data_IF_551894416909
#
_entry.id   IF_551894416909
#
_cell.length_a   1.000
_cell.length_b   1.000
_cell.length_c   1.000
_cell.angle_alpha   90.00
_cell.angle_beta   90.00
_cell.angle_gamma   90.00
#
_symmetry.space_group_name_H-M   'P 1'
#
loop_
_entity.id
_entity.type
_entity.pdbx_description
1 polymer ?
#
# COMPACT_ATOMS: atom_id res chain seq x y z
N UNK A 1 -5.71 -3.05 -12.59
CA UNK A 1 -5.11 -2.58 -11.51
C UNK A 1 -5.88 -2.94 -10.61
N UNK A 2 -5.67 -3.25 -9.17
CA UNK A 2 -6.66 -3.90 -7.91
C UNK A 2 -6.47 -2.47 -7.36
N UNK A 3 -7.61 -1.58 -7.10
CA UNK A 3 -7.82 -0.16 -6.71
C UNK A 3 -7.32 -0.13 -5.22
N UNK A 4 -6.85 0.87 -4.00
CA UNK A 4 -7.38 1.36 -3.29
C UNK A 4 -8.64 0.37 -2.51
N UNK A 5 -10.02 0.90 -3.30
CA UNK A 5 -11.34 1.09 -3.02
C UNK A 5 -11.33 -0.36 -3.14
N UNK A 6 -11.21 -1.12 -3.92
CA UNK A 6 -11.16 -2.94 -4.23
C UNK A 6 -10.29 -3.84 -3.26
N UNK A 7 -9.48 -3.35 -2.36
CA UNK A 7 -8.48 -3.56 -1.30
C UNK A 7 -9.91 -3.75 -0.12
N UNK A 8 -10.14 -2.25 0.27
CA UNK A 8 -11.74 -1.82 1.04
C UNK A 8 -12.46 -2.68 1.15
N UNK A 9 -12.53 -2.88 -0.17
CA UNK A 9 -14.05 -3.67 0.00
C UNK A 9 -13.79 -5.03 -0.25
N UNK A 10 -12.78 -5.98 -0.52
CA UNK A 10 -12.17 -7.23 -0.31
C UNK A 10 -11.83 -7.07 1.12
N UNK A 11 -11.36 -6.36 2.04
CA UNK A 11 -11.52 -6.19 3.40
C UNK A 11 -12.50 -6.80 4.11
N UNK A 12 -14.32 -5.82 3.67
CA UNK A 12 -15.23 -6.27 3.94
C UNK A 12 -15.98 -7.01 3.35
N UNK A 13 -15.47 -8.16 2.53
CA UNK A 13 -15.73 -8.92 2.12
C UNK A 13 -15.62 -10.40 3.03
N UNK A 14 -14.62 -10.10 3.88
CA UNK A 14 -13.64 -11.09 4.54
C UNK A 14 -14.33 -11.32 5.45
N UNK A 15 -15.29 -10.10 5.93
CA UNK A 15 -16.11 -9.87 7.06
C UNK A 15 -17.22 -10.28 6.91
N UNK A 16 -17.47 -10.28 5.77
CA UNK A 16 -19.19 -10.80 5.64
C UNK A 16 -18.83 -12.25 5.00
N UNK A 17 -18.54 -12.56 4.46
CA UNK A 17 -17.96 -14.11 4.16
C UNK A 17 -18.39 -14.84 5.64
N UNK A 18 -17.44 -14.48 6.63
CA UNK A 18 -17.36 -15.14 8.41
C UNK A 18 -18.58 -14.78 8.94
N UNK A 19 -19.63 -13.72 8.65
CA UNK A 19 -20.55 -13.56 8.85
C UNK A 19 -21.97 -14.36 8.65
N UNK A 20 -21.66 -14.42 6.71
CA UNK A 20 -22.43 -15.42 6.26
C UNK A 20 -22.36 -16.61 6.50
N UNK A 21 -20.97 -17.25 6.49
CA UNK A 21 -21.00 -18.65 7.37
C UNK A 21 -21.29 -18.98 8.39
N UNK A 22 -21.56 -18.15 9.60
CA UNK A 22 -21.91 -18.02 11.15
C UNK A 22 -23.39 -18.12 11.02
N UNK A 23 -24.19 -17.33 9.87
CA UNK A 23 -25.68 -17.27 9.81
C UNK A 23 -26.32 -18.85 9.11
N UNK A 24 -25.34 -19.46 8.31
CA UNK A 24 -25.63 -20.53 7.65
C UNK A 24 -25.38 -21.71 8.85
N UNK A 25 -24.34 -22.01 9.43
CA UNK A 25 -24.22 -22.59 10.51
C UNK A 25 -25.46 -22.88 11.73
N UNK A 26 -25.67 -21.12 11.80
CA UNK A 26 -26.98 -21.11 12.95
C UNK A 26 -28.23 -21.59 12.23
N UNK A 27 -28.76 -21.32 11.04
CA UNK A 27 -29.50 -21.85 10.62
C UNK A 27 -29.74 -23.03 10.27
N UNK A 28 -28.47 -24.02 9.93
CA UNK A 28 -28.56 -25.83 9.92
C UNK A 28 -28.79 -26.34 11.44
N UNK A 29 -28.13 -25.35 12.54
CA UNK A 29 -28.69 -25.48 13.80
C UNK A 29 -29.63 -25.51 13.82
N UNK A 30 -30.54 -24.78 14.30
CA UNK A 30 -32.13 -24.25 14.10
C UNK A 30 -32.51 -24.85 13.37
N UNK A 31 -32.90 -25.41 12.12
CA UNK A 31 -33.71 -26.09 11.02
C UNK A 31 -33.30 -27.87 12.14
N UNK A 32 -32.53 -28.45 12.07
CA UNK A 32 -31.87 -29.48 12.68
C UNK A 32 -32.60 -29.87 13.75
N UNK A 33 -32.07 -29.19 14.67
CA UNK A 33 -33.30 -28.95 16.16
C UNK A 33 -34.61 -28.99 15.89
N UNK A 34 -35.33 -28.52 14.92
CA UNK A 34 -36.24 -28.29 14.85
C UNK A 34 -37.11 -29.18 14.11
N UNK A 35 -36.33 -30.01 13.16
CA UNK A 35 -36.70 -31.50 12.59
C UNK A 35 -37.23 -32.01 13.76
N UNK A 36 -35.91 -32.83 14.77
CA UNK A 36 -35.86 -33.32 15.98
C UNK A 36 -37.24 -32.90 16.46
N UNK A 37 -37.09 -32.30 17.09
CA UNK A 37 -38.33 -32.30 17.67
C UNK A 37 -39.88 -32.46 17.51
N UNK A 38 -40.04 -32.01 16.18
CA UNK A 38 -41.56 -32.16 15.32
C UNK A 38 -41.70 -33.54 15.33
N UNK A 39 -40.26 -34.16 15.28
CA UNK A 39 -40.79 -35.76 14.86
C UNK A 39 -41.00 -36.64 16.02
N UNK A 40 -39.98 -35.84 17.22
CA UNK A 40 -40.79 -36.55 18.67
C UNK A 40 -41.95 -36.16 19.15
N UNK A 41 -42.43 -34.88 18.62
CA UNK A 41 -43.68 -34.36 19.23
C UNK A 41 -44.90 -35.35 18.60
N UNK A 42 -44.45 -35.75 17.03
CA UNK A 42 -45.59 -36.35 16.27
C UNK A 42 -45.18 -37.70 16.94
N UNK A 43 -44.43 -38.58 17.63
CA UNK A 43 -44.25 -39.80 17.93
C UNK A 43 -44.92 -39.90 19.28
N UNK A 44 -44.97 -38.70 20.25
CA UNK A 44 -45.63 -38.56 21.59
C UNK A 44 -47.09 -38.52 21.43
N UNK A 45 -47.78 -37.77 19.73
CA UNK A 45 -49.36 -37.81 19.69
C UNK A 45 -49.64 -39.03 19.18
N UNK A 46 -48.63 -40.08 18.31
CA UNK A 46 -49.13 -41.37 17.95
C UNK A 46 -49.54 -42.07 18.90
N UNK A 47 -48.68 -41.94 20.12
CA UNK A 47 -48.94 -42.63 21.59
C UNK A 47 -49.87 -42.25 22.28
N UNK A 48 -50.32 -41.01 22.12
CA UNK A 48 -51.76 -41.00 23.03
C UNK A 48 -52.60 -40.85 22.30
N UNK A 49 -52.72 -41.14 21.14
CA UNK A 49 -54.04 -41.36 20.01
C UNK A 49 -54.13 -42.88 20.09
N UNK A 50 -53.22 -43.37 20.40
CA UNK A 50 -53.11 -44.95 20.66
C UNK A 50 -53.65 -45.54 21.95
N UNK A 51 -52.99 -44.68 22.62
CA UNK A 51 -53.92 -45.41 24.15
C UNK A 51 -55.27 -44.80 24.38
N UNK A 52 -55.43 -43.71 23.62
CA UNK A 52 -56.61 -42.98 23.55
C UNK A 52 -58.00 -44.11 22.89
N UNK A 53 -57.77 -44.81 22.06
CA UNK A 53 -58.12 -45.87 21.83
C UNK A 53 -58.21 -46.92 22.15
N UNK A 54 -57.05 -47.27 22.66
CA UNK A 54 -57.06 -48.57 23.87
C UNK A 54 -58.30 -48.42 25.19
N UNK A 55 -58.05 -46.96 25.69
CA UNK A 55 -59.15 -46.67 26.79
C UNK A 55 -60.47 -46.85 26.29
N UNK A 56 -60.81 -46.33 24.36
CA UNK A 56 -61.89 -46.68 24.41
C UNK A 56 -62.81 -47.82 24.04
N UNK A 57 -61.66 -48.90 23.60
CA UNK A 57 -61.63 -50.26 23.28
C UNK A 57 -61.97 -51.08 25.10
N UNK A 58 -61.74 -50.21 25.92
CA UNK A 58 -61.81 -51.22 27.35
C UNK A 58 -63.13 -50.84 28.00
N UNK A 59 -63.30 -49.29 27.62
CA UNK A 59 -64.81 -49.01 27.74
C UNK A 59 -65.85 -49.42 27.14
N UNK A 60 -66.03 -49.94 26.54
CA UNK A 60 -66.74 -50.57 25.30
C UNK A 60 -66.67 -51.97 25.87
N UNK A 61 -65.35 -52.40 26.39
CA UNK A 61 -65.53 -53.92 26.86
C UNK A 61 -66.59 -53.84 28.00
N UNK A 62 -65.77 -53.18 29.10
CA UNK A 62 -66.46 -53.23 30.59
C UNK A 62 -68.40 -52.97 30.09
N UNK A 63 -68.68 -51.99 29.57
CA UNK A 63 -70.23 -51.84 29.58
C UNK A 63 -70.74 -52.93 28.09
N UNK A 64 -70.45 -53.64 27.68
CA UNK A 64 -70.67 -54.86 27.25
C UNK A 64 -71.02 -55.97 28.25
N UNK A 65 -70.79 -55.64 29.01
CA UNK A 65 -71.01 -56.95 30.30
C UNK A 65 -72.50 -56.34 30.97
N UNK A 66 -72.99 -55.37 30.93
CA UNK A 66 -74.17 -54.91 31.17
C UNK A 66 -75.19 -55.33 29.99
N UNK A 67 -74.63 -55.15 29.05
CA UNK A 67 -76.06 -55.85 28.06
C UNK A 67 -76.14 -57.07 27.97
N UNK A 68 -75.35 -58.16 28.36
CA UNK A 68 -75.74 -59.49 28.54
C UNK A 68 -75.90 -59.75 29.59
N UNK A 69 -75.79 -59.41 31.12
CA UNK A 69 -76.16 -59.39 32.44
C UNK A 69 -77.22 -58.82 32.42
N UNK A 70 -77.96 -57.84 31.42
CA UNK A 70 -79.31 -57.51 32.15
C UNK A 70 -80.66 -58.30 32.14
N UNK A 71 -81.28 -57.59 32.38
CA UNK A 71 -82.44 -59.04 32.56
C UNK A 71 -83.62 -59.23 31.25
N UNK A 72 -83.69 -58.05 30.66
CA UNK A 72 -84.29 -57.73 29.29
C UNK A 72 -83.75 -56.77 28.84
N UNK A 73 -84.10 -56.37 27.11
CA UNK A 73 -83.57 -55.81 25.94
C UNK A 73 -83.88 -54.31 26.66
N UNK A 74 -84.59 -53.61 28.09
CA UNK A 74 -85.04 -52.36 28.16
C UNK A 74 -83.99 -52.06 29.32
N UNK A 75 -83.60 -52.87 30.72
CA UNK A 75 -82.69 -53.01 30.92
C UNK A 75 -81.19 -52.41 30.35
N UNK A 76 -80.49 -53.27 29.13
CA UNK A 76 -79.87 -53.60 27.93
C UNK A 76 -79.02 -52.36 27.42
N UNK A 77 -80.90 -51.41 26.92
CA UNK A 77 -80.79 -50.57 26.55
C UNK A 77 -79.97 -49.29 27.37
N UNK A 78 -79.77 -49.32 28.45
CA UNK A 78 -79.22 -48.38 29.26
C UNK A 78 -77.72 -48.55 29.06
N UNK A 79 -76.95 -49.80 28.51
CA UNK A 79 -75.11 -50.16 28.47
C UNK A 79 -75.31 -49.88 26.79
N UNK A 80 -76.04 -50.36 25.90
CA UNK A 80 -76.29 -49.76 24.60
C UNK A 80 -75.94 -48.86 24.29
N UNK A 81 -76.94 -48.01 24.28
CA UNK A 81 -76.70 -45.87 23.86
C UNK A 81 -75.40 -45.64 24.38
N UNK A 82 -74.58 -45.65 25.05
CA UNK A 82 -73.27 -45.13 25.53
C UNK A 82 -72.15 -45.66 25.06
N UNK A 83 -72.87 -47.29 24.67
CA UNK A 83 -71.17 -47.76 23.73
C UNK A 83 -71.57 -47.60 22.09
N UNK A 84 -72.41 -47.15 21.69
CA UNK A 84 -72.74 -46.91 20.42
C UNK A 84 -72.21 -45.50 20.21
N UNK A 85 -72.47 -44.62 21.27
CA UNK A 85 -72.12 -43.08 21.29
C UNK A 85 -70.44 -43.18 21.04
N UNK A 86 -69.46 -44.11 21.56
CA UNK A 86 -68.19 -44.01 21.43
C UNK A 86 -67.78 -44.95 20.03
N UNK A 87 -68.23 -45.69 19.22
CA UNK A 87 -68.22 -46.04 18.18
C UNK A 87 -67.53 -44.75 17.06
N UNK A 88 -68.14 -44.09 16.64
CA UNK A 88 -68.05 -42.92 15.97
C UNK A 88 -66.47 -42.05 16.30
N UNK A 89 -66.29 -41.98 17.90
CA UNK A 89 -65.18 -41.51 18.49
C UNK A 89 -63.59 -42.57 17.76
N UNK A 90 -64.05 -43.60 18.15
CA UNK A 90 -63.48 -44.67 17.90
C UNK A 90 -63.12 -45.42 16.35
N UNK A 91 -63.75 -45.02 15.60
CA UNK A 91 -63.38 -44.35 13.64
C UNK A 91 -62.74 -43.53 13.76
N UNK A 92 -62.93 -42.21 14.46
CA UNK A 92 -62.17 -41.14 14.06
C UNK A 92 -61.09 -41.30 14.52
N UNK A 93 -60.65 -41.60 16.07
CA UNK A 93 -59.53 -42.01 16.57
C UNK A 93 -58.53 -42.71 15.89
N UNK A 94 -59.11 -43.64 14.78
CA UNK A 94 -58.62 -45.04 14.25
C UNK A 94 -57.95 -43.99 12.86
N UNK A 95 -59.11 -43.32 12.23
CA UNK A 95 -58.37 -42.47 10.96
C UNK A 95 -57.48 -42.02 11.18
N UNK A 96 -57.45 -40.62 12.64
CA UNK A 96 -56.77 -39.75 12.74
C UNK A 96 -55.42 -40.32 13.03
N UNK A 97 -55.18 -41.54 13.76
CA UNK A 97 -54.41 -42.14 13.83
C UNK A 97 -53.21 -42.77 12.40
N UNK A 98 -54.19 -42.81 11.38
CA UNK A 98 -53.52 -43.62 9.78
C UNK A 98 -53.06 -41.78 9.25
N UNK A 99 -53.83 -40.91 9.40
CA UNK A 99 -53.39 -39.44 8.97
C UNK A 99 -51.93 -39.05 9.84
N UNK A 100 -51.70 -39.09 11.43
CA UNK A 100 -50.84 -38.73 11.64
C UNK A 100 -49.24 -39.38 11.74
N UNK A 101 -49.13 -41.23 11.25
CA UNK A 101 -48.32 -41.76 11.27
C UNK A 101 -47.44 -41.23 10.39
N UNK A 102 -45.68 -41.68 10.49
CA UNK A 102 -45.02 -41.42 8.97
C UNK A 102 -45.09 -42.44 8.48
N UNK A 103 -44.93 -42.18 6.45
CA UNK A 103 -45.28 -42.98 5.87
C UNK A 103 -44.76 -44.48 5.51
N UNK A 104 -43.90 -44.67 6.82
CA UNK A 104 -43.25 -46.11 7.08
C UNK A 104 -44.26 -47.01 8.05
N UNK A 105 -45.01 -46.31 8.63
CA UNK A 105 -46.09 -47.13 9.42
C UNK A 105 -47.32 -47.02 9.15
N UNK A 106 -47.43 -46.12 8.66
CA UNK A 106 -48.69 -46.35 7.35
C UNK A 106 -49.75 -47.35 7.24
N UNK A 107 -49.16 -48.59 6.92
CA UNK A 107 -49.50 -49.89 6.73
C UNK A 107 -50.18 -50.44 8.00
N UNK A 108 -49.10 -50.43 9.15
CA UNK A 108 -49.13 -51.22 10.46
C UNK A 108 -50.91 -50.05 11.30
N UNK A 109 -50.98 -49.00 10.81
CA UNK A 109 -52.18 -47.84 11.29
C UNK A 109 -53.21 -48.24 10.85
N UNK A 110 -53.25 -49.02 9.24
CA UNK A 110 -54.10 -49.54 8.81
C UNK A 110 -54.72 -50.35 9.25
N UNK A 111 -54.04 -51.60 9.36
CA UNK A 111 -54.36 -53.08 9.87
C UNK A 111 -54.65 -52.68 11.46
N UNK A 112 -54.45 -52.18 12.14
CA UNK A 112 -54.88 -51.88 13.32
C UNK A 112 -56.22 -50.82 13.40
N UNK A 113 -56.90 -49.74 12.65
CA UNK A 113 -57.87 -49.20 11.99
C UNK A 113 -58.49 -50.20 11.45
N UNK A 114 -58.22 -51.30 10.90
CA UNK A 114 -59.41 -52.55 10.55
C UNK A 114 -59.90 -53.49 11.43
N UNK A 115 -58.66 -53.36 12.77
CA UNK A 115 -58.66 -54.69 13.61
C UNK A 115 -59.89 -53.68 14.96
N UNK A 116 -59.70 -52.09 14.74
CA UNK A 116 -60.90 -51.57 15.00
C UNK A 116 -62.44 -51.50 15.10
N UNK A 117 -62.18 -51.19 13.43
CA UNK A 117 -63.67 -51.26 12.79
C UNK A 117 -64.09 -53.33 12.63
N UNK A 118 -63.43 -54.20 12.86
CA UNK A 118 -63.62 -55.58 13.19
C UNK A 118 -64.60 -55.56 14.76
N UNK A 119 -63.40 -55.00 15.72
CA UNK A 119 -64.46 -54.90 16.93
C UNK A 119 -65.39 -53.74 17.11
N UNK A 120 -65.43 -52.86 16.27
CA UNK A 120 -66.67 -51.96 16.25
C UNK A 120 -68.35 -53.37 16.02
N UNK A 121 -67.96 -53.51 14.38
CA UNK A 121 -68.95 -54.53 14.20
C UNK A 121 -69.16 -55.93 15.20
N UNK A 122 -68.44 -56.25 15.65
CA UNK A 122 -68.78 -57.53 16.58
C UNK A 122 -69.70 -57.07 18.16
N UNK A 123 -69.10 -55.41 18.73
CA UNK A 123 -70.01 -55.21 19.64
C UNK A 123 -71.50 -54.79 18.63
N UNK A 124 -71.56 -54.12 17.94
CA UNK A 124 -72.79 -53.87 17.05
C UNK A 124 -73.50 -55.11 17.48
N UNK A 125 -72.65 -56.34 16.72
CA UNK A 125 -74.31 -57.23 17.03
C UNK A 125 -74.44 -57.28 18.11
N UNK A 126 -73.73 -57.84 19.27
CA UNK A 126 -73.80 -57.60 21.06
C UNK A 126 -74.78 -56.83 21.17
N UNK A 127 -74.87 -55.56 20.48
CA UNK A 127 -76.32 -55.14 21.02
C UNK A 127 -77.30 -55.19 20.47
N UNK A 128 -77.16 -55.77 18.97
CA UNK A 128 -78.21 -55.79 18.18
C UNK A 128 -78.95 -57.11 18.83
N UNK A 129 -78.24 -58.13 19.60
CA UNK A 129 -78.56 -59.57 19.98
C UNK A 129 -79.33 -59.41 20.95
N UNK A 130 -78.91 -58.36 21.60
CA UNK A 130 -79.41 -57.66 23.35
C UNK A 130 -80.80 -56.65 22.96
N UNK A 131 -80.74 -56.14 22.18
CA UNK A 131 -82.13 -55.54 21.85
C UNK A 131 -83.12 -56.14 21.39
N UNK A 132 -83.31 -57.29 20.15
CA UNK A 132 -83.52 -58.07 19.20
C UNK A 132 -84.42 -59.06 19.45
N UNK A 133 -83.33 -59.93 20.00
CA UNK A 133 -83.14 -61.46 20.40
C UNK A 133 -83.46 -61.48 21.57
N UNK A 134 -82.12 -61.42 22.78
CA UNK A 134 -82.24 -61.97 24.05
C UNK A 134 -80.77 -61.64 24.19
N UNK A 135 -81.00 -61.42 25.74
CA UNK A 135 -79.75 -61.25 26.91
C UNK A 135 -78.79 -61.99 26.11
N UNK A 136 -79.14 -63.52 26.56
CA UNK A 136 -78.99 -64.30 26.47
C UNK A 136 -78.18 -65.16 25.36
N UNK A 137 -78.52 -64.40 24.01
CA UNK A 137 -78.12 -64.60 23.01
C UNK A 137 -76.78 -63.48 22.74
N UNK A 138 -77.08 -62.37 23.17
CA UNK A 138 -76.04 -61.28 23.65
C UNK A 138 -75.12 -61.87 24.49
N UNK A 139 -74.69 -62.84 25.37
CA UNK A 139 -74.00 -63.02 26.13
C UNK A 139 -73.14 -64.45 25.30
N UNK A 140 -73.83 -65.28 24.52
CA UNK A 140 -73.38 -66.58 23.62
C UNK A 140 -72.66 -65.91 22.51
N UNK A 141 -72.48 -64.86 22.38
CA UNK A 141 -71.56 -64.15 21.19
C UNK A 141 -70.86 -63.06 21.76
N UNK A 142 -71.57 -62.81 22.83
CA UNK A 142 -70.88 -61.62 23.73
C UNK A 142 -69.72 -62.09 24.58
N UNK A 143 -69.91 -63.04 24.80
CA UNK A 143 -69.00 -63.68 25.97
C UNK A 143 -68.36 -65.26 25.88
N UNK A 144 -67.90 -65.17 24.93
CA UNK A 144 -66.96 -66.81 24.46
C UNK A 144 -65.37 -66.67 24.24
N UNK A 145 -64.72 -67.81 24.40
CA UNK A 145 -63.42 -67.74 24.08
C UNK A 145 -62.72 -66.76 22.85
N UNK A 146 -63.55 -67.08 21.55
CA UNK A 146 -63.02 -66.58 20.20
C UNK A 146 -63.39 -65.16 20.71
N UNK A 147 -64.42 -64.04 21.29
CA UNK A 147 -64.10 -62.72 21.47
C UNK A 147 -63.17 -62.79 22.46
N UNK A 148 -63.00 -63.14 23.42
CA UNK A 148 -61.50 -63.02 24.47
C UNK A 148 -60.56 -62.93 24.01
N UNK A 149 -60.27 -63.82 22.88
CA UNK A 149 -58.76 -63.86 22.34
C UNK A 149 -59.01 -62.57 21.57
N UNK A 150 -59.96 -62.21 20.74
CA UNK A 150 -60.24 -61.23 19.57
C UNK A 150 -59.91 -60.06 20.06
N UNK A 151 -60.40 -59.75 21.64
CA UNK A 151 -59.89 -58.72 22.29
C UNK A 151 -59.04 -58.38 22.81
N UNK A 152 -58.05 -59.65 23.12
CA UNK A 152 -56.89 -59.92 23.52
C UNK A 152 -55.82 -59.67 22.49
N UNK A 153 -56.11 -60.01 21.27
CA UNK A 153 -55.10 -59.81 20.24
C UNK A 153 -55.51 -58.02 20.03
N UNK A 154 -56.60 -57.53 19.63
CA UNK A 154 -56.29 -55.95 19.91
C UNK A 154 -56.03 -55.78 20.54
N UNK A 155 -56.03 -56.00 22.08
CA UNK A 155 -55.01 -54.88 23.09
C UNK A 155 -53.79 -54.85 22.82
N UNK A 156 -53.14 -56.28 22.81
CA UNK A 156 -51.72 -56.52 22.57
C UNK A 156 -51.13 -55.51 21.18
N UNK A 157 -52.06 -55.76 20.16
CA UNK A 157 -51.55 -55.03 18.71
C UNK A 157 -51.64 -52.87 19.58
N UNK A 158 -52.71 -52.80 20.51
CA UNK A 158 -52.64 -51.13 20.46
C UNK A 158 -51.42 -51.19 21.41
N UNK A 159 -51.36 -52.27 22.63
CA UNK A 159 -50.13 -51.74 23.36
C UNK A 159 -49.01 -52.20 22.52
N UNK A 160 -48.65 -52.92 22.16
CA UNK A 160 -47.43 -53.14 21.05
C UNK A 160 -46.84 -51.95 19.98
N UNK A 161 -47.89 -51.64 19.43
CA UNK A 161 -48.07 -50.21 18.49
C UNK A 161 -47.32 -48.99 19.90
N UNK A 162 -48.43 -48.82 20.55
CA UNK A 162 -48.20 -47.94 21.30
C UNK A 162 -46.72 -47.56 21.93
N UNK A 163 -45.99 -48.78 22.98
CA UNK A 163 -44.75 -48.72 23.46
C UNK A 163 -43.80 -48.51 22.10
N UNK A 164 -43.72 -48.81 20.97
CA UNK A 164 -42.94 -48.73 19.92
C UNK A 164 -42.88 -47.44 19.61
N UNK A 165 -44.01 -46.72 19.56
CA UNK A 165 -43.89 -45.51 19.89
C UNK A 165 -43.56 -44.42 20.23
N UNK A 166 -43.48 -44.63 22.09
CA UNK A 166 -43.37 -44.27 22.87
C UNK A 166 -41.74 -44.32 22.53
N UNK A 167 -40.97 -45.34 22.49
CA UNK A 167 -39.64 -45.52 22.66
C UNK A 167 -39.25 -45.26 21.30
N UNK A 168 -39.73 -44.74 20.44
CA UNK A 168 -38.89 -44.18 19.21
C UNK A 168 -38.89 -42.78 19.87
N UNK A 169 -39.88 -42.22 20.26
CA UNK A 169 -40.72 -40.74 20.39
C UNK A 169 -39.69 -40.62 21.94
N UNK A 170 -39.13 -41.21 23.02
CA UNK A 170 -38.18 -41.24 23.87
C UNK A 170 -36.88 -41.33 23.41
N UNK A 171 -36.24 -42.07 22.32
CA UNK A 171 -35.35 -41.99 21.66
C UNK A 171 -35.13 -40.65 20.89
N UNK A 172 -36.02 -39.98 20.42
CA UNK A 172 -35.67 -38.80 19.51
C UNK A 172 -35.70 -37.60 20.57
N UNK A 173 -35.84 -37.54 21.49
CA UNK A 173 -36.56 -36.50 22.23
C UNK A 173 -34.82 -36.03 23.02
N UNK A 174 -34.66 -37.75 23.71
CA UNK A 174 -33.35 -37.58 23.98
C UNK A 174 -32.18 -37.18 23.33
N UNK A 175 -31.89 -37.81 21.60
CA UNK A 175 -31.17 -37.03 20.43
C UNK A 175 -31.53 -35.79 20.70
N UNK A 176 -32.56 -35.47 20.36
CA UNK A 176 -33.03 -33.50 20.17
C UNK A 176 -32.76 -32.98 21.61
N UNK A 177 -32.61 -33.42 22.81
CA UNK A 177 -31.84 -32.79 23.94
C UNK A 177 -30.52 -32.78 24.02
N UNK A 178 -30.12 -33.88 23.55
CA UNK A 178 -28.52 -34.00 23.37
C UNK A 178 -28.13 -33.15 22.31
N UNK A 179 -28.36 -32.98 21.66
CA UNK A 179 -27.95 -32.16 20.15
C UNK A 179 -28.56 -30.33 20.47
N UNK A 180 -29.27 -30.25 21.27
CA UNK A 180 -29.64 -28.93 21.95
C UNK A 180 -28.19 -28.45 22.96
N UNK A 181 -28.04 -29.49 23.73
CA UNK A 181 -27.41 -29.01 24.46
C UNK A 181 -25.30 -28.98 23.95
N UNK A 182 -25.42 -29.64 22.86
CA UNK A 182 -23.80 -29.60 22.41
C UNK A 182 -23.95 -28.53 21.71
N UNK A 183 -25.18 -28.17 20.63
CA UNK A 183 -24.76 -26.59 20.11
C UNK A 183 -25.01 -25.75 21.15
N UNK A 184 -26.02 -25.77 21.76
CA UNK A 184 -25.67 -24.19 23.07
C UNK A 184 -24.23 -23.94 23.33
N UNK A 185 -23.98 -24.92 22.90
CA UNK A 185 -22.34 -24.20 23.66
C UNK A 185 -21.12 -24.09 22.49
N UNK A 186 -21.11 -25.43 21.87
CA UNK A 186 -20.27 -25.22 20.20
C UNK A 186 -21.04 -24.09 19.37
N UNK A 187 -22.09 -23.58 19.23
CA UNK A 187 -22.58 -22.70 18.18
C UNK A 187 -21.88 -21.05 18.63
N UNK A 188 -21.67 -20.35 19.57
CA UNK A 188 -21.36 -19.17 20.39
C UNK A 188 -19.61 -19.29 20.02
N UNK A 189 -18.82 -20.50 20.49
CA UNK A 189 -17.55 -20.69 20.12
C UNK A 189 -17.47 -20.97 18.92
N UNK A 190 -17.88 -21.40 17.71
CA UNK A 190 -17.96 -21.75 16.50
C UNK A 190 -17.91 -20.16 15.67
N UNK A 191 -19.09 -19.63 16.29
CA UNK A 191 -19.51 -18.41 15.84
C UNK A 191 -18.41 -17.29 15.95
N UNK A 192 -18.09 -16.95 17.80
CA UNK A 192 -16.96 -15.60 18.08
C UNK A 192 -15.15 -16.18 17.23
N UNK A 193 -15.11 -17.94 17.11
CA UNK A 193 -14.08 -17.67 16.41
C UNK A 193 -14.01 -17.59 15.04
N UNK A 194 -14.97 -17.83 14.37
CA UNK A 194 -14.99 -17.06 13.17
C UNK A 194 -14.98 -15.71 12.59
N UNK A 195 -15.86 -15.19 13.90
CA UNK A 195 -15.85 -13.62 13.80
C UNK A 195 -14.48 -13.28 13.97
N UNK A 196 -13.45 -13.62 15.15
CA UNK A 196 -11.73 -13.27 15.23
C UNK A 196 -11.15 -13.79 14.49
N UNK A 197 -11.71 -15.12 13.76
CA UNK A 197 -10.54 -15.26 12.73
C UNK A 197 -10.53 -14.44 11.38
N UNK A 198 -11.94 -13.76 11.09
CA UNK A 198 -12.70 -13.20 9.85
C UNK A 198 -12.11 -11.97 9.91
N UNK A 199 -12.01 -10.84 11.48
CA UNK A 199 -11.29 -9.83 11.47
C UNK A 199 -9.31 -10.00 11.67
N UNK A 200 -8.92 -11.10 12.42
CA UNK A 200 -8.01 -10.99 12.37
C UNK A 200 -7.34 -11.37 10.52
N UNK A 201 -8.24 -11.97 9.70
CA UNK A 201 -7.46 -12.27 8.56
C UNK A 201 -7.73 -10.71 7.68
N UNK A 202 -8.60 -9.86 7.86
CA UNK A 202 -8.96 -8.76 7.37
C UNK A 202 -8.00 -7.44 8.01
N UNK A 203 -7.49 -7.69 9.11
CA UNK A 203 -6.74 -6.67 9.58
C UNK A 203 -5.08 -7.32 9.09
N UNK A 204 -4.78 -8.35 8.78
CA UNK A 204 -3.61 -8.71 8.34
C UNK A 204 -3.52 -8.76 6.98
N UNK A 205 -4.72 -8.49 6.36
CA UNK A 205 -4.85 -8.34 4.44
C UNK A 205 -4.90 -6.63 4.25
N UNK A 206 -5.01 -6.46 5.46
CA UNK A 206 -5.29 -4.38 5.82
C UNK A 206 -3.71 -4.03 5.94
N UNK A 207 -2.87 -5.20 6.90
CA UNK A 207 -1.32 -4.44 7.12
C UNK A 207 -0.53 -4.37 5.97
N UNK A 208 -0.71 -5.84 5.34
CA UNK A 208 0.28 -6.07 4.54
C UNK A 208 -0.29 -5.43 2.70
N UNK A 209 -1.37 -5.18 2.65
CA UNK A 209 -2.00 -4.87 1.24
C UNK A 209 -2.12 -3.23 1.35
N UNK A 210 -1.87 -2.31 2.72
CA UNK A 210 -2.42 -0.72 2.33
C UNK A 210 -1.58 -0.02 3.24
N UNK A 211 -1.49 -0.46 5.17
CA UNK A 211 -0.81 0.18 6.23
C UNK A 211 0.51 -0.27 5.87
N UNK A 212 1.45 -0.82 5.87
CA UNK A 212 2.59 -1.43 5.63
C UNK A 212 3.49 -0.80 4.30
N UNK A 213 2.83 -0.55 2.89
CA UNK A 213 3.63 0.28 1.74
C UNK A 213 2.86 1.52 2.12
N UNK A 214 2.24 2.19 2.91
CA UNK A 214 1.74 3.40 2.78
C UNK A 214 2.64 4.31 4.10
N UNK A 215 2.73 3.16 5.08
CA UNK A 215 4.47 4.02 5.93
C UNK A 215 5.29 4.01 5.23
N UNK A 216 5.66 2.89 4.75
CA UNK A 216 7.16 2.51 3.72
C UNK A 216 7.29 3.90 2.89
N UNK A 217 6.15 4.33 1.93
CA UNK A 217 6.42 5.46 1.96
C UNK A 217 6.42 6.31 2.47
N UNK A 218 5.42 6.98 3.25
CA UNK A 218 5.48 8.44 3.99
C UNK A 218 6.76 8.11 4.92
N UNK A 219 7.61 7.17 5.31
CA UNK A 219 9.47 7.15 5.83
C UNK A 219 10.10 7.76 4.78
N UNK A 220 9.58 6.96 3.57
CA UNK A 220 10.71 7.25 2.32
C UNK A 220 10.67 8.82 2.19
N UNK A 221 9.31 9.43 1.89
CA UNK A 221 8.78 10.86 2.07
C UNK A 221 9.79 11.89 2.88
N UNK A 222 9.67 11.35 4.20
CA UNK A 222 10.28 12.15 5.41
C UNK A 222 11.29 12.21 5.20
N UNK A 223 12.25 11.28 5.01
CA UNK A 223 13.77 11.07 4.65
C UNK A 223 14.26 11.72 3.40
N UNK A 224 13.94 11.95 2.46
CA UNK A 224 13.35 13.05 1.12
C UNK A 224 13.72 14.07 1.72
N UNK A 225 13.09 14.63 2.25
CA UNK A 225 12.81 15.71 2.68
C UNK A 225 13.55 16.41 4.22
N UNK A 226 14.54 15.30 4.54
CA UNK A 226 15.49 15.61 5.58
C UNK A 226 17.06 15.89 4.70
N UNK A 227 16.67 16.01 3.37
CA UNK A 227 17.86 15.84 2.34
C UNK A 227 18.53 14.82 2.14
N UNK A 228 18.19 13.12 2.50
CA UNK A 228 18.89 12.14 2.12
C UNK A 228 18.33 11.82 0.75
N UNK A 229 19.30 11.81 -0.21
CA UNK A 229 18.93 11.00 -1.76
C UNK A 229 19.35 9.59 -2.39
N UNK A 230 19.79 8.98 -0.99
CA UNK A 230 20.36 7.99 -1.13
C UNK A 230 19.86 6.84 -0.39
N UNK A 231 18.09 7.03 -0.97
CA UNK A 231 17.54 6.07 -0.61
C UNK A 231 16.67 5.44 -1.37
N UNK A 232 16.60 4.07 -1.48
CA UNK A 232 15.28 2.98 -2.11
C UNK A 232 14.32 3.36 -1.89
N UNK A 233 13.61 4.00 -2.85
CA UNK A 233 11.61 3.99 -2.75
C UNK A 233 11.32 2.48 -3.04
N UNK A 234 10.77 1.61 -1.48
CA UNK A 234 10.11 0.78 -2.27
C UNK A 234 8.80 0.75 -2.90
N UNK A 235 8.45 -0.78 -3.19
CA UNK A 235 6.83 -0.77 -3.67
C UNK A 235 6.67 -0.06 -5.30
N UNK A 236 7.60 0.24 -6.08
CA UNK A 236 7.45 0.66 -7.08
C UNK A 236 7.11 -0.54 -7.94
N UNK A 237 7.63 -1.61 -8.21
CA UNK A 237 7.15 -2.80 -9.11
C UNK A 237 5.66 -2.77 -8.86
N UNK A 238 4.62 -2.44 -7.45
CA UNK A 238 3.15 -2.77 -7.30
C UNK A 238 2.21 -1.68 -8.65
N UNK A 239 1.70 -2.58 -9.16
CA UNK A 239 0.69 -2.22 -10.03
C UNK A 239 -0.50 -1.45 -9.64
N UNK A 240 -0.83 -1.12 -8.65
CA UNK A 240 -2.23 -0.29 -7.83
C UNK A 240 -1.20 1.43 -7.33
N UNK A 241 -2.38 2.14 -6.93
CA UNK A 241 -2.26 3.05 -6.54
C UNK A 241 -0.79 3.44 -5.65
N UNK A 242 -0.71 2.13 -5.14
CA UNK A 242 0.19 2.38 -4.21
C UNK A 242 1.75 2.18 -4.72
N UNK A 243 1.55 1.82 -5.88
CA UNK A 243 2.82 1.37 -6.99
C UNK A 243 3.06 3.16 -7.49
N UNK A 244 1.72 3.38 -8.59
CA UNK A 244 1.73 5.18 -8.27
C UNK A 244 2.50 6.11 -8.02
N UNK A 245 2.10 6.07 -6.46
CA UNK A 245 2.67 6.97 -5.56
C UNK A 245 4.26 6.62 -5.46
N UNK A 246 4.39 5.10 -5.25
CA UNK A 246 6.24 5.26 -5.05
C UNK A 246 7.05 5.49 -6.61
N UNK A 247 6.47 5.29 -7.89
CA UNK A 247 7.04 5.77 -9.30
C UNK A 247 6.72 7.33 -8.71
N UNK A 248 5.95 7.89 -8.49
CA UNK A 248 5.84 9.28 -7.86
C UNK A 248 7.02 10.03 -7.33
N UNK A 249 7.07 9.24 -6.09
CA UNK A 249 8.24 9.34 -4.84
C UNK A 249 9.86 9.03 -5.80
N UNK A 250 9.49 8.37 -6.17
CA UNK A 250 11.52 7.67 -6.95
C UNK A 250 11.81 9.25 -8.10
N UNK A 251 10.37 9.43 -8.87
CA UNK A 251 10.85 10.44 -9.89
C UNK A 251 11.11 11.46 -9.03
N UNK A 252 10.72 12.18 -7.70
CA UNK A 252 11.01 12.89 -6.95
C UNK A 252 12.04 12.68 -6.34
N UNK A 253 12.85 11.95 -5.66
CA UNK A 253 14.13 11.31 -5.22
C UNK A 253 15.18 11.50 -6.50
N UNK A 254 15.18 11.76 -7.59
CA UNK A 254 15.76 11.43 -8.45
C UNK A 254 16.07 12.88 -9.03
N UNK A 255 15.29 13.92 -9.12
CA UNK A 255 15.17 15.19 -9.08
C UNK A 255 15.45 15.64 -7.32
N UNK A 256 15.21 15.55 -6.75
CA UNK A 256 15.91 16.00 -5.23
C UNK A 256 17.80 15.94 -5.98
N UNK A 257 18.13 14.55 -6.38
CA UNK A 257 19.51 14.05 -6.35
C UNK A 257 20.13 14.63 -6.99
N UNK A 258 19.41 15.01 -8.13
CA UNK A 258 19.86 15.98 -9.67
C UNK A 258 19.98 17.45 -9.06
N UNK A 259 19.45 18.12 -8.63
CA UNK A 259 19.39 19.43 -7.85
C UNK A 259 20.18 19.28 -7.11
N UNK A 260 20.54 18.55 -6.13
CA UNK A 260 21.82 18.49 -5.16
C UNK A 260 23.49 18.85 -6.44
N UNK A 261 23.05 17.44 -6.57
CA UNK A 261 23.97 17.81 -7.67
C UNK A 261 24.96 18.87 -8.56
N UNK A 262 23.77 19.10 -9.18
CA UNK A 262 23.71 20.75 -9.95
C UNK A 262 24.19 21.77 -8.84
N UNK A 263 23.58 21.66 -7.64
CA UNK A 263 23.84 23.17 -6.53
C UNK A 263 25.58 23.04 -6.05
N UNK A 264 26.34 21.95 -6.47
CA UNK A 264 27.64 20.80 -6.04
C UNK A 264 28.61 21.65 -7.00
N UNK A 265 27.66 21.69 -8.27
CA UNK A 265 28.61 22.25 -9.41
C UNK A 265 28.57 23.67 -9.44
N UNK A 266 27.76 24.44 -9.23
CA UNK A 266 27.71 25.42 -8.88
C UNK A 266 28.30 26.49 -7.93
N UNK A 267 28.88 25.41 -7.09
CA UNK A 267 29.51 25.87 -5.54
C UNK A 267 31.16 25.86 -5.66
N UNK A 268 31.37 24.69 -6.63
CA UNK A 268 32.37 24.59 -7.29
C UNK A 268 33.40 25.43 -8.25
N UNK A 269 32.48 25.80 -9.51
CA UNK A 269 32.63 26.84 -10.50
C UNK A 269 32.57 28.62 -10.00
N UNK A 270 31.85 28.62 -8.80
CA UNK A 270 31.62 29.71 -8.24
C UNK A 270 33.13 29.85 -7.67
N UNK A 271 33.29 28.83 -6.89
CA UNK A 271 34.43 28.56 -5.75
C UNK A 271 35.74 29.46 -6.86
N UNK A 272 35.50 28.57 -8.24
CA UNK A 272 36.96 28.71 -9.10
C UNK A 272 37.25 29.83 -10.09
N UNK A 273 35.48 30.59 -9.88
CA UNK A 273 35.49 32.02 -10.31
C UNK A 273 35.96 33.20 -9.28
N UNK A 274 35.96 33.02 -8.38
CA UNK A 274 36.92 33.78 -7.39
C UNK A 274 37.83 33.54 -7.23
N UNK A 275 38.56 32.51 -6.93
CA UNK A 275 39.91 32.30 -7.12
C UNK A 275 40.45 32.99 -9.04
N UNK A 276 39.99 32.80 -9.52
CA UNK A 276 40.35 33.46 -10.86
C UNK A 276 40.10 35.20 -11.21
N UNK A 277 39.28 35.64 -10.31
CA UNK A 277 39.07 37.34 -10.08
C UNK A 277 40.42 37.68 -9.15
N UNK A 278 40.40 36.66 -7.90
CA UNK A 278 41.83 37.15 -6.92
C UNK A 278 43.02 36.84 -7.50
N UNK A 279 43.12 36.20 -8.17
CA UNK A 279 44.53 36.07 -9.04
C UNK A 279 44.55 37.50 -10.32
N UNK A 280 43.52 37.74 -10.57
CA UNK A 280 43.31 38.84 -11.85
C UNK A 280 43.96 40.29 -11.22
N UNK A 281 43.28 39.99 -9.79
CA UNK A 281 43.69 41.19 -8.63
C UNK A 281 44.91 41.40 -8.31
N UNK A 282 45.85 40.77 -7.96
CA UNK A 282 47.21 40.72 -7.88
C UNK A 282 47.72 41.29 -8.66
N UNK A 283 47.88 40.63 -10.51
CA UNK A 283 48.36 40.84 -11.34
C UNK A 283 48.39 42.60 -11.77
N UNK A 284 46.81 43.19 -11.37
CA UNK A 284 46.60 44.28 -12.18
C UNK A 284 47.45 45.42 -11.19
N UNK A 285 47.87 44.94 -9.58
CA UNK A 285 48.65 45.95 -9.11
C UNK A 285 49.73 45.67 -9.39
N UNK A 286 50.27 44.71 -9.48
CA UNK A 286 51.60 44.52 -10.08
C UNK A 286 52.15 45.65 -11.71
N UNK A 287 51.04 45.12 -12.30
CA UNK A 287 50.89 45.95 -13.34
C UNK A 287 51.30 47.63 -13.36
N UNK A 288 50.18 47.94 -12.32
CA UNK A 288 49.98 49.38 -11.71
C UNK A 288 51.67 49.81 -11.41
N UNK A 289 52.50 49.34 -10.25
CA UNK A 289 53.98 49.45 -10.02
C UNK A 289 54.40 49.55 -11.02
N UNK A 290 55.07 48.83 -12.09
CA UNK A 290 55.64 48.76 -13.16
C UNK A 290 55.23 50.32 -14.06
N UNK A 291 54.37 50.17 -13.81
CA UNK A 291 53.57 51.71 -15.41
C UNK A 291 54.07 53.16 -14.09
N UNK A 292 54.02 52.36 -13.29
CA UNK A 292 54.18 53.96 -12.29
C UNK A 292 55.69 54.46 -12.25
N UNK A 293 56.93 53.35 -12.20
CA UNK A 293 57.78 53.35 -12.13
C UNK A 293 58.05 53.92 -14.03
N UNK A 294 57.36 53.62 -14.72
CA UNK A 294 57.88 54.02 -16.11
C UNK A 294 57.47 55.45 -16.30
N UNK A 295 56.46 55.71 -16.05
CA UNK A 295 55.75 57.19 -16.02
C UNK A 295 56.91 57.68 -15.09
N UNK A 296 57.75 57.55 -14.15
CA UNK A 296 58.62 58.29 -13.08
C UNK A 296 59.87 58.46 -14.21
N UNK A 297 60.02 57.38 -15.24
CA UNK A 297 60.89 57.49 -16.07
C UNK A 297 62.76 56.37 -15.86
N UNK A 298 61.90 55.22 -14.96
CA UNK A 298 62.38 54.21 -14.52
C UNK A 298 62.14 52.83 -15.68
N UNK A 299 62.62 52.71 -16.34
CA UNK A 299 62.55 51.67 -17.41
C UNK A 299 63.41 50.63 -16.72
N UNK A 300 63.73 50.18 -15.67
CA UNK A 300 64.46 48.78 -15.27
C UNK A 300 63.79 47.98 -14.58
N UNK A 301 62.16 48.76 -14.15
CA UNK A 301 61.30 47.98 -13.23
C UNK A 301 61.09 46.99 -14.66
N UNK A 302 60.81 45.25 -14.16
CA UNK A 302 60.28 44.15 -14.73
C UNK A 302 58.99 43.63 -14.00
N UNK A 303 57.86 43.62 -14.76
CA UNK A 303 56.98 42.41 -14.47
C UNK A 303 57.19 41.17 -13.95
N UNK A 304 57.15 40.48 -13.27
CA UNK A 304 57.06 39.28 -12.32
C UNK A 304 55.99 38.64 -12.14
N UNK A 305 55.37 37.78 -12.85
CA UNK A 305 53.65 36.84 -12.25
C UNK A 305 54.25 35.15 -12.18
N UNK A 306 53.92 34.48 -11.34
CA UNK A 306 54.21 33.34 -11.09
C UNK A 306 52.89 32.51 -11.17
N UNK A 307 52.71 31.07 -11.81
CA UNK A 307 51.22 30.72 -12.56
C UNK A 307 50.35 31.90 -13.28
N UNK A 308 50.92 32.32 -14.06
CA UNK A 308 50.20 33.26 -15.01
C UNK A 308 49.80 32.26 -16.19
N UNK A 309 48.50 32.69 -16.54
CA UNK A 309 47.40 31.70 -18.03
C UNK A 309 48.41 32.66 -19.36
N UNK A 310 47.97 31.69 -20.46
CA UNK A 310 48.43 32.03 -21.78
C UNK A 310 48.36 33.72 -22.25
N UNK A 311 47.38 34.36 -21.83
CA UNK A 311 46.98 35.43 -22.25
C UNK A 311 47.51 37.07 -21.20
N UNK A 312 47.95 35.94 -19.68
CA UNK A 312 48.82 37.02 -19.09
C UNK A 312 50.09 36.73 -18.99
N UNK A 313 50.84 35.67 -19.97
CA UNK A 313 52.25 35.80 -19.64
C UNK A 313 52.56 36.52 -20.99
N UNK A 314 51.70 36.58 -22.10
CA UNK A 314 51.67 37.52 -23.26
C UNK A 314 51.35 39.27 -22.71
N UNK A 315 50.82 39.55 -21.98
CA UNK A 315 50.84 40.53 -21.37
C UNK A 315 52.41 41.16 -20.86
N UNK A 316 52.49 40.22 -19.58
CA UNK A 316 54.11 40.28 -19.00
C UNK A 316 55.08 40.50 -20.12
N UNK A 317 55.15 39.74 -21.39
CA UNK A 317 56.16 39.76 -21.97
C UNK A 317 56.15 41.17 -22.87
N UNK A 318 54.84 41.15 -23.65
CA UNK A 318 54.69 42.43 -23.82
C UNK A 318 55.37 44.18 -22.93
N UNK A 319 54.69 43.98 -21.65
CA UNK A 319 54.70 45.05 -20.78
C UNK A 319 56.89 45.50 -20.60
N UNK A 320 57.22 44.41 -20.61
CA UNK A 320 58.97 43.88 -20.08
C UNK A 320 59.91 44.47 -21.25
N UNK A 321 59.46 43.87 -22.55
CA UNK A 321 59.99 44.56 -23.80
C UNK A 321 59.66 45.94 -24.22
N UNK A 322 58.49 46.43 -23.86
CA UNK A 322 58.28 47.87 -23.99
C UNK A 322 59.44 48.44 -23.05
N UNK A 323 59.19 48.37 -21.86
CA UNK A 323 60.35 48.57 -20.95
C UNK A 323 61.83 48.53 -21.40
N UNK A 324 62.13 47.25 -21.51
CA UNK A 324 63.63 47.72 -22.19
C UNK A 324 63.58 47.90 -23.45
N UNK A 325 62.96 48.42 -24.26
CA UNK A 325 63.56 48.68 -25.48
C UNK A 325 63.34 50.41 -24.79
N UNK A 326 62.73 51.01 -24.03
CA UNK A 326 62.66 52.22 -23.75
C UNK A 326 63.69 52.30 -23.09
N UNK A 327 64.00 51.41 -22.02
CA UNK A 327 65.29 51.60 -21.18
C UNK A 327 66.59 51.87 -22.33
N UNK A 328 66.60 50.60 -22.75
CA UNK A 328 68.03 50.88 -24.03
C UNK A 328 68.19 52.02 -24.73
N UNK A 329 67.13 52.39 -25.34
CA UNK A 329 67.47 53.70 -26.06
C UNK A 329 67.77 54.96 -25.42
N UNK A 330 67.37 55.17 -24.40
CA UNK A 330 66.62 56.54 -23.21
C UNK A 330 68.32 56.78 -22.66
N UNK A 331 68.95 55.09 -22.44
CA UNK A 331 70.61 55.06 -21.78
C UNK A 331 71.42 55.38 -23.09
N UNK A 332 71.21 54.68 -24.04
CA UNK A 332 72.38 55.01 -25.33
C UNK A 332 72.46 56.82 -26.11
N UNK A 333 71.00 57.25 -25.93
CA UNK A 333 70.87 58.54 -25.83
C UNK A 333 71.43 59.66 -25.14
N UNK A 334 71.47 59.05 -23.82
CA UNK A 334 72.07 59.85 -22.08
C UNK A 334 73.46 59.84 -22.54
N UNK A 335 74.06 58.53 -23.09
CA UNK A 335 75.50 58.69 -22.80
C UNK A 335 76.11 58.95 -24.00
N UNK A 336 75.33 59.16 -25.19
CA UNK A 336 75.98 60.06 -26.94
C UNK A 336 75.87 61.57 -26.40
N UNK A 337 74.78 62.03 -25.68
CA UNK A 337 74.58 63.51 -25.40
C UNK A 337 75.55 63.96 -24.23
N UNK A 338 75.55 62.96 -23.35
CA UNK A 338 76.95 63.43 -22.43
C UNK A 338 78.29 63.54 -23.25
N UNK A 339 78.72 62.96 -24.27
CA UNK A 339 79.67 62.86 -25.07
C UNK A 339 79.65 64.14 -26.02
N UNK A 340 78.51 64.37 -26.45
CA UNK A 340 78.27 65.37 -27.32
C UNK A 340 78.52 66.52 -26.21
N UNK A 341 77.82 66.88 -25.11
CA UNK A 341 78.17 68.34 -24.58
C UNK A 341 79.29 68.31 -23.85
N UNK A 342 80.36 66.98 -23.28
CA UNK A 342 81.78 67.28 -23.28
C UNK A 342 82.46 67.75 -24.54
N UNK A 343 82.20 67.90 -25.59
CA UNK A 343 82.99 68.46 -26.39
C UNK A 343 83.33 66.92 -27.64
N UNK A 344 83.39 66.13 -27.76
CA UNK A 344 83.46 64.78 -28.34
C UNK A 344 82.17 64.42 -28.90
N UNK A 345 82.91 65.04 -30.27
CA UNK A 345 81.78 64.79 -31.59
C UNK A 345 82.21 63.72 -32.48
N UNK A 346 82.72 62.93 -31.76
CA UNK A 346 83.03 61.42 -32.60
C UNK A 346 82.12 60.49 -31.84
N UNK A 347 81.40 60.73 -31.39
CA UNK A 347 80.51 59.19 -30.86
C UNK A 347 79.10 59.66 -31.57
N UNK A 348 78.61 59.06 -32.22
CA UNK A 348 76.96 58.17 -32.54
C UNK A 348 76.39 57.35 -32.19
N UNK A 349 75.13 57.63 -32.03
CA UNK A 349 73.94 56.53 -31.51
C UNK A 349 74.11 54.65 -32.93
N UNK A 350 74.95 54.17 -32.17
CA UNK A 350 75.18 53.22 -33.34
C UNK A 350 73.84 52.17 -32.97
N UNK A 351 73.05 51.88 -32.82
CA UNK A 351 71.56 50.94 -32.81
C UNK A 351 70.42 51.09 -33.50
N UNK A 352 70.00 50.43 -34.11
CA UNK A 352 69.01 50.47 -35.34
C UNK A 352 68.03 50.19 -34.72
N UNK A 353 67.21 51.35 -34.10
CA UNK A 353 65.62 52.12 -33.64
C UNK A 353 64.90 51.71 -34.99
N UNK A 354 63.50 51.90 -34.12
CA UNK A 354 62.38 51.84 -35.37
C UNK A 354 61.79 52.68 -34.81
N UNK A 355 60.82 53.44 -35.58
CA UNK A 355 59.78 54.63 -35.00
C UNK A 355 60.39 55.66 -34.55
N UNK A 356 60.19 56.34 -33.54
CA UNK A 356 59.73 57.47 -32.89
C UNK A 356 61.89 57.49 -32.41
N UNK A 357 62.13 56.51 -31.89
CA UNK A 357 63.41 56.55 -31.43
C UNK A 357 64.62 56.33 -32.98
N UNK A 358 63.71 55.70 -33.89
CA UNK A 358 64.78 56.22 -35.11
C UNK A 358 64.82 57.79 -35.80
N UNK A 359 63.97 57.93 -35.25
CA UNK A 359 64.00 59.95 -35.91
C UNK A 359 64.67 60.63 -34.38
N UNK A 360 64.49 60.16 -33.56
CA UNK A 360 65.76 60.85 -31.92
C UNK A 360 67.06 60.47 -32.74
N UNK A 361 67.76 59.28 -33.01
CA UNK A 361 68.53 58.98 -32.89
C UNK A 361 69.19 59.78 -34.31
N UNK A 362 68.68 59.88 -35.60
CA UNK A 362 68.85 60.33 -36.84
C UNK A 362 69.15 61.90 -36.29
N UNK A 363 68.45 62.62 -35.85
CA UNK A 363 68.70 63.94 -35.20
C UNK A 363 69.30 64.10 -34.41
N UNK A 364 70.05 63.36 -33.34
CA UNK A 364 71.65 63.51 -32.28
C UNK A 364 72.77 63.59 -33.44
N UNK A 365 72.08 62.04 -34.34
CA UNK A 365 73.81 62.02 -34.64
C UNK A 365 73.65 62.90 -36.07
N UNK A 366 73.21 63.71 -37.03
CA UNK A 366 73.06 65.00 -37.41
C UNK A 366 73.36 66.32 -36.95
N UNK A 367 73.42 66.08 -35.55
CA UNK A 367 73.55 67.49 -34.93
C UNK A 367 75.07 67.33 -34.41
N UNK A 368 75.53 66.12 -34.23
CA UNK A 368 76.91 65.75 -33.87
C UNK A 368 77.78 65.80 -35.24
N UNK A 369 77.43 65.73 -36.48
CA UNK A 369 77.82 65.89 -37.65
C UNK A 369 77.75 67.22 -37.86
N UNK A 370 76.92 68.00 -37.94
CA UNK A 370 76.81 69.57 -38.14
C UNK A 370 77.89 70.66 -37.00
N UNK A 371 78.00 70.49 -35.92
CA UNK A 371 78.72 70.51 -35.00
C UNK A 371 80.25 70.18 -35.15
N UNK A 372 80.50 69.21 -35.82
CA UNK A 372 81.77 68.92 -36.06
C UNK A 372 82.76 69.47 -37.10
N UNK A 373 81.56 69.57 -38.18
CA UNK A 373 81.75 70.48 -39.41
C UNK A 373 82.02 71.76 -39.25
N UNK A 374 81.10 72.79 -37.77
CA UNK A 374 81.56 73.83 -37.77
C UNK A 374 82.74 74.22 -36.78
N UNK A 375 83.22 73.25 -35.80
CA UNK A 375 84.28 73.19 -35.58
C UNK A 375 85.33 73.14 -35.83
N UNK A 376 85.31 72.16 -36.73
CA UNK A 376 86.42 71.70 -38.21
C UNK A 376 86.51 73.28 -38.84
N UNK A 377 85.89 73.82 -39.19
CA UNK A 377 85.17 75.31 -40.09
C UNK A 377 86.27 76.42 -39.52
N UNK A 378 85.66 76.51 -37.71
CA UNK A 378 86.43 77.32 -37.03
C UNK A 378 88.38 77.28 -36.78
N UNK A 379 88.73 75.97 -37.38
CA UNK A 379 89.73 75.24 -36.80
C UNK A 379 91.07 75.94 -37.98
N UNK A 380 90.11 75.67 -39.22
CA UNK A 380 90.55 76.23 -40.41
C UNK A 380 90.61 77.56 -40.23
N UNK A 381 89.55 78.19 -40.35
CA UNK A 381 89.15 79.79 -39.97
C UNK A 381 90.40 80.53 -39.26
N UNK A 382 90.60 79.59 -37.82
CA UNK A 382 91.41 80.02 -37.09
C UNK A 382 92.99 80.02 -37.37
N UNK A 383 93.39 79.06 -37.90
CA UNK A 383 94.87 78.81 -38.53
C UNK A 383 95.16 79.71 -39.98
N UNK A 384 94.30 80.00 -40.80
CA UNK A 384 94.07 81.01 -41.56
C UNK A 384 94.68 83.05 -41.18
N UNK A 385 93.77 83.01 -40.08
CA UNK A 385 94.27 83.98 -39.09
C UNK A 385 95.36 83.92 -38.39
N UNK A 386 95.92 82.67 -37.89
CA UNK A 386 97.09 82.67 -37.43
C UNK A 386 98.52 83.12 -38.31
N UNK A 387 98.05 82.73 -39.62
CA UNK A 387 99.18 82.79 -40.50
C UNK A 387 99.07 84.09 -40.68
N UNK A 388 97.45 85.27 -41.23
CA UNK A 388 98.12 86.55 -42.02
C UNK A 388 98.18 86.98 -40.61
N UNK A 389 98.15 87.00 -39.06
CA UNK A 389 98.69 87.73 -38.58
C UNK A 389 100.38 87.32 -38.31
N UNK A 390 100.77 86.55 -38.74
CA UNK A 390 102.25 86.30 -38.71
C UNK A 390 102.69 87.06 -39.89
N UNK A 391 102.14 87.48 -41.11
CA UNK A 391 102.50 88.05 -42.45
C UNK A 391 102.35 89.34 -42.02
N UNK A 392 101.71 89.98 -40.88
CA UNK A 392 101.31 91.26 -40.69
C UNK A 392 102.63 91.64 -40.16
N UNK A 393 102.60 90.62 -38.77
CA UNK A 393 103.93 91.31 -38.16
C UNK A 393 105.19 90.99 -38.38
N UNK A 394 105.80 89.92 -39.75
CA UNK A 394 106.35 90.06 -40.70
C UNK A 394 106.76 91.51 -41.21
N UNK A 395 105.77 91.87 -41.74
CA UNK A 395 105.43 93.11 -42.62
C UNK A 395 105.69 94.41 -42.01
N UNK A 396 105.40 94.19 -40.68
CA UNK A 396 105.53 95.60 -39.53
C UNK A 396 106.84 95.48 -39.27
N UNK A 397 107.81 94.50 -38.54
CA UNK A 397 109.18 94.42 -38.80
C UNK A 397 110.07 94.33 -40.20
N UNK A 398 109.78 94.46 -41.08
CA UNK A 398 110.24 95.14 -42.37
C UNK A 398 109.97 96.13 -42.77
N UNK A 399 109.45 97.06 -41.69
CA UNK A 399 109.01 98.73 -41.10
C UNK A 399 109.67 99.53 -40.63
N UNK A 400 110.13 98.28 -39.68
CA UNK A 400 111.14 98.99 -38.65
C UNK A 400 112.61 98.85 -38.49
#
# INVERSE_FOLDING_TARGET
>A
MKSIRFKVLAMLGIIVAGAVLSAALSLYALSRSNDLNARSDIQGEIALVTERINTQVFAVVMDSRGIYMSKDAKEAEAFAKPKEARFPVMRKLAADLVALVPAAERETALKLQKSVEDFIAFRSETIRLGREVSTAAANQQGNNDQNRANRKALNDQLVAFGKRNEDVGNRLSVEAAEFTRQIQWILPVVLLGALLASIAAAILFAQRSITRPLLDLSGSMSRLTAGETDIAVPHTKRQDEIGDMARAVAVLRQSTEQVALLQEQERSAAAERIRSADAMAVVVSDVGEVVAAAAAGDFSARLQVEDADEQMQKLVAGINEINAVVDSATTEFVEVLNALAAGDLTRQVPTAYRGRFAELKDAVNETIVRLSATVSTIQVTACDVGIAAREINMGADDLS
#
